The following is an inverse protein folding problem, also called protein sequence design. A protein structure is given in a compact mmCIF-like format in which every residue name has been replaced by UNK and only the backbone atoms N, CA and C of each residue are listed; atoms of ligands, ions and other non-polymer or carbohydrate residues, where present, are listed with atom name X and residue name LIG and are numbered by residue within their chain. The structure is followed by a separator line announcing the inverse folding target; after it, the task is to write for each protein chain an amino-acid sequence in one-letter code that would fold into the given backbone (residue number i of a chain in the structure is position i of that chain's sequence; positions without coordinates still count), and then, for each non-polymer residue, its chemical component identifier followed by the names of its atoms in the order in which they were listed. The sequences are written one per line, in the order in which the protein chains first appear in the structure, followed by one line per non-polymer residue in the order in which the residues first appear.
data_IF_947449073825
#
_entry.id   IF_947449073825
#
_cell.length_a   1.000
_cell.length_b   1.000
_cell.length_c   1.000
_cell.angle_alpha   90.00
_cell.angle_beta   90.00
_cell.angle_gamma   90.00
#
_symmetry.space_group_name_H-M   'P 1'
#
loop_
_entity.id
_entity.type
_entity.pdbx_description
1 polymer ?
#
# COMPACT_ATOMS: atom_id res chain seq x y z
N UNK A 1 -19.16 -9.03 5.82
CA UNK A 1 -17.80 -9.14 5.41
C UNK A 1 -18.02 -9.29 4.01
N UNK A 2 -18.02 -7.79 3.12
CA UNK A 2 -17.91 -8.40 1.81
C UNK A 2 -16.69 -7.92 1.71
N UNK A 3 -16.24 -9.00 1.15
CA UNK A 3 -14.84 -8.69 0.62
C UNK A 3 -14.76 -8.23 -1.00
N UNK A 4 -14.90 -6.94 -1.08
CA UNK A 4 -14.98 -6.67 -2.49
C UNK A 4 -13.89 -7.08 -3.00
N UNK A 5 -13.66 -8.01 -4.04
CA UNK A 5 -12.02 -8.39 -4.48
C UNK A 5 -11.55 -7.67 -5.09
N UNK A 6 -11.17 -5.98 -4.63
CA UNK A 6 -10.20 -5.40 -5.87
C UNK A 6 -9.40 -6.08 -5.84
N UNK A 7 -8.31 -5.90 -7.50
CA UNK A 7 -7.37 -6.86 -8.02
C UNK A 7 -7.01 -6.39 -7.18
N UNK A 8 -5.89 -7.40 -6.57
CA UNK A 8 -4.57 -7.17 -5.81
C UNK A 8 -3.34 -7.72 -6.34
N UNK A 9 -2.03 -6.94 -6.35
CA UNK A 9 -1.10 -7.24 -6.72
C UNK A 9 0.40 -7.57 -5.74
N UNK A 10 0.29 -8.70 -5.94
CA UNK A 10 1.87 -9.23 -4.40
C UNK A 10 3.15 -8.12 -4.94
N UNK A 11 3.24 -7.85 -4.19
CA UNK A 11 4.80 -6.88 -3.81
C UNK A 11 5.68 -8.10 -3.15
N UNK A 12 6.62 -8.21 -4.29
CA UNK A 12 7.91 -9.09 -3.30
C UNK A 12 9.39 -8.33 -2.72
N UNK A 13 9.75 -8.27 -1.91
CA UNK A 13 10.95 -7.70 -1.11
C UNK A 13 10.34 -6.58 -0.12
N UNK A 14 8.68 -6.46 0.89
CA UNK A 14 8.40 -5.72 1.65
C UNK A 14 8.11 -6.74 2.54
N UNK A 15 8.48 -6.80 3.87
CA UNK A 15 8.47 -7.47 4.56
C UNK A 15 8.02 -9.08 4.38
N UNK A 16 7.26 -10.09 5.22
CA UNK A 16 7.08 -11.30 4.81
C UNK A 16 5.45 -11.91 3.79
N UNK A 17 4.87 -10.76 3.87
CA UNK A 17 4.06 -10.88 2.57
C UNK A 17 3.83 -9.18 2.73
N UNK A 18 3.31 -8.58 1.52
CA UNK A 18 3.21 -7.68 1.18
C UNK A 18 2.03 -7.24 -0.26
N UNK A 19 0.79 -6.58 -0.40
CA UNK A 19 0.04 -6.75 -1.76
C UNK A 19 0.02 -5.17 -1.76
N UNK A 20 -0.60 -4.63 -2.85
CA UNK A 20 -0.80 -2.99 -3.49
C UNK A 20 -2.26 -3.49 -3.58
N UNK A 21 -3.30 -2.50 -3.70
CA UNK A 21 -4.77 -2.67 -4.45
C UNK A 21 -5.29 -1.01 -4.81
N UNK A 22 -6.15 -0.92 -5.40
CA UNK A 22 -6.44 0.45 -5.65
C UNK A 22 -8.37 0.21 -5.36
N UNK A 23 -8.35 1.17 -4.16
CA UNK A 23 -9.85 1.33 -4.08
C UNK A 23 -10.25 2.75 -4.56
N UNK A 24 -11.32 2.82 -4.97
CA UNK A 24 -12.17 4.30 -5.54
C UNK A 24 -12.23 5.21 -4.54
N UNK A 25 -12.65 4.96 -3.31
CA UNK A 25 -12.92 5.71 -2.37
C UNK A 25 -11.69 5.98 -1.49
N UNK A 26 -10.39 4.67 -1.52
CA UNK A 26 -9.43 5.05 -0.42
C UNK A 26 -8.02 5.41 -1.15
N UNK A 27 -8.42 5.52 -2.57
CA UNK A 27 -7.03 5.31 -3.27
C UNK A 27 -5.84 4.12 -3.65
N UNK A 28 -4.47 4.38 -3.60
CA UNK A 28 -3.90 3.05 -4.04
C UNK A 28 -3.15 3.10 -2.63
N UNK A 29 -3.16 1.61 -2.02
CA UNK A 29 -2.50 1.19 -0.66
C UNK A 29 -1.23 0.35 -1.17
N UNK A 30 -0.56 0.21 -0.33
CA UNK A 30 0.04 -1.25 -0.07
C UNK A 30 -0.18 -1.29 1.70
N UNK A 31 0.01 -2.62 2.09
CA UNK A 31 -0.49 -3.45 2.71
C UNK A 31 0.79 -4.22 3.28
N UNK A 32 0.92 -4.36 4.12
CA UNK A 32 2.56 -5.25 4.20
C UNK A 32 2.48 -5.65 5.70
N UNK A 33 2.81 -7.10 6.36
CA UNK A 33 2.59 -7.62 7.25
C UNK A 33 4.00 -8.57 7.63
N UNK A 34 4.71 -8.39 8.80
CA UNK A 34 5.30 -9.07 9.24
C UNK A 34 5.70 -9.43 11.00
N UNK A 35 5.85 -10.34 10.96
CA UNK A 35 5.96 -10.94 12.33
C UNK A 35 4.58 -10.29 12.79
N UNK A 36 4.95 -9.41 13.93
CA UNK A 36 3.60 -8.42 14.77
C UNK A 36 3.00 -7.24 14.17
N UNK A 37 4.34 -7.17 12.83
CA UNK A 37 3.73 -5.42 12.65
C UNK A 37 3.11 -6.09 11.39
N UNK A 38 2.10 -4.87 11.47
CA UNK A 38 0.99 -4.94 10.17
C UNK A 38 0.94 -3.29 9.96
N UNK A 39 1.38 -2.88 8.84
CA UNK A 39 1.81 -1.56 8.00
C UNK A 39 0.83 -1.58 7.10
N UNK A 40 0.02 -0.19 6.47
CA UNK A 40 -0.36 -0.02 5.44
C UNK A 40 -0.25 1.42 5.56
N UNK A 41 0.29 1.91 4.04
CA UNK A 41 0.26 2.83 3.46
C UNK A 41 -0.49 3.37 2.43
N UNK A 42 -1.09 4.41 2.43
CA UNK A 42 -2.33 4.85 1.37
C UNK A 42 -2.20 6.07 0.82
N UNK A 43 -2.00 6.87 -0.48
CA UNK A 43 -2.32 7.35 -1.20
C UNK A 43 -3.42 7.53 -1.85
N UNK A 44 -3.97 8.71 -1.78
CA UNK A 44 -5.44 9.41 -2.36
C UNK A 44 -4.84 10.61 -2.61
N UNK A 45 -5.57 11.01 -3.81
CA UNK A 45 -5.99 12.11 -4.66
C UNK A 45 -6.63 13.05 -3.25
N UNK A 46 -6.33 14.57 -3.41
CA UNK A 46 -7.21 15.08 -2.74
C UNK A 46 -8.47 15.85 -3.16
N UNK A 47 -8.51 15.67 -5.18
CA UNK A 47 -9.65 16.09 -5.44
C UNK A 47 -10.33 14.51 -5.77
N UNK A 48 -11.57 14.19 -5.57
CA UNK A 48 -12.15 13.44 -5.86
C UNK A 48 -11.95 13.06 -7.40
N UNK A 49 -11.98 11.95 -7.65
CA UNK A 49 -12.34 11.24 -8.74
C UNK A 49 -11.00 12.13 -9.81
N UNK A 50 -9.69 12.53 -9.24
CA UNK A 50 -8.54 12.90 -9.80
C UNK A 50 -7.93 11.45 -9.98
N UNK A 51 -6.92 11.61 -10.67
CA UNK A 51 -5.35 10.10 -10.90
C UNK A 51 -4.49 10.74 -9.83
N UNK A 52 -3.63 9.78 -9.20
CA UNK A 52 -2.58 10.17 -8.71
C UNK A 52 -1.32 9.89 -9.60
N UNK A 53 -0.67 10.82 -9.40
CA UNK A 53 0.70 10.93 -9.72
C UNK A 53 1.51 9.32 -10.14
N UNK A 54 1.78 8.63 -11.16
CA UNK A 54 2.50 7.40 -11.54
C UNK A 54 3.55 7.43 -10.22
N UNK A 55 4.42 8.11 -10.38
CA UNK A 55 5.80 8.77 -9.11
C UNK A 55 5.34 8.34 -7.80
N UNK A 56 3.98 8.86 -7.55
CA UNK A 56 3.92 8.89 -6.12
C UNK A 56 2.88 7.50 -6.08
N UNK A 57 2.72 6.88 -6.74
CA UNK A 57 2.39 5.71 -6.91
C UNK A 57 3.87 4.12 -6.94
N UNK A 58 4.57 5.00 -7.71
CA UNK A 58 5.88 4.48 -7.51
C UNK A 58 6.64 4.24 -5.91
N UNK A 59 6.21 5.22 -5.53
CA UNK A 59 7.14 5.74 -4.23
C UNK A 59 5.86 5.18 -3.38
N UNK A 60 4.93 4.94 -3.43
CA UNK A 60 4.28 3.81 -2.20
C UNK A 60 4.58 2.79 -1.79
N UNK A 61 5.58 1.92 -2.59
CA UNK A 61 6.62 0.36 -2.00
C UNK A 61 7.56 0.86 -1.61
N UNK A 62 8.10 1.97 -2.04
CA UNK A 62 9.74 2.10 -1.30
C UNK A 62 9.32 2.65 0.43
N UNK A 63 7.94 3.92 0.31
CA UNK A 63 7.63 4.40 2.03
C UNK A 63 7.42 3.09 2.56
N UNK A 64 6.46 2.10 2.45
CA UNK A 64 6.25 1.08 2.94
C UNK A 64 7.57 0.25 3.45
N UNK A 65 8.28 -0.22 2.20
CA UNK A 65 9.68 -0.61 2.94
C UNK A 65 10.95 -0.25 4.28
N UNK A 66 10.47 1.39 3.54
CA UNK A 66 11.59 1.97 4.67
C UNK A 66 11.04 2.40 5.81
N UNK A 67 9.58 2.33 6.12
CA UNK A 67 8.93 2.54 7.25
C UNK A 67 8.75 0.90 7.97
N UNK A 68 8.71 -0.06 7.07
CA UNK A 68 8.82 -0.90 7.62
C UNK A 68 10.28 -1.78 8.51
N UNK A 69 11.34 -1.28 7.98
CA UNK A 69 12.59 -1.53 8.31
C UNK A 69 12.62 0.11 9.08
N UNK A 70 12.38 0.87 9.80
CA UNK A 70 12.22 1.48 10.73
C UNK A 70 11.83 1.32 12.21
N UNK A 71 10.20 0.50 11.94
CA UNK A 71 9.57 0.02 12.64
C UNK A 71 10.37 -1.43 13.39
N UNK A 72 11.32 -2.34 12.51
CA UNK A 72 11.58 -3.32 12.87
C UNK A 72 13.34 -3.00 13.65
N UNK A 73 13.56 -1.86 13.63
CA UNK A 73 14.91 -1.42 14.48
C UNK A 73 14.92 -0.56 15.95
#
# INVERSE_FOLDING_TARGET
MQQDSQPVTELTGIGAAAYTYTDAATGVTVATYDANLYLTVTAAPLRPGADLPEDVVAGLSAAAFSALNALRA
#
